data_IF_048322453124
#
_entry.id   IF_048322453124
#
_cell.length_a   1.000
_cell.length_b   1.000
_cell.length_c   1.000
_cell.angle_alpha   90.00
_cell.angle_beta   90.00
_cell.angle_gamma   90.00
#
_symmetry.space_group_name_H-M   'P 1'
#
loop_
_entity.id
_entity.type
_entity.pdbx_description
1 polymer ?
#
# COMPACT_ATOMS: atom_id res chain seq x y z
N UNK A 1 19.25 1.87 7.25
CA UNK A 1 18.67 3.19 7.21
C UNK A 1 18.08 3.02 5.62
N UNK A 2 16.84 2.37 5.48
CA UNK A 2 15.82 2.19 3.93
C UNK A 2 15.08 3.03 4.14
N UNK A 3 15.09 4.09 2.96
CA UNK A 3 14.17 5.03 2.49
C UNK A 3 13.44 4.21 1.73
N UNK A 4 11.88 4.93 2.04
CA UNK A 4 10.82 4.00 1.40
C UNK A 4 10.89 5.11 0.02
N UNK A 5 10.90 4.56 -1.22
CA UNK A 5 11.42 5.03 -2.59
C UNK A 5 10.07 4.78 -3.28
N UNK A 6 8.80 4.21 -2.75
CA UNK A 6 7.56 4.47 -3.37
C UNK A 6 6.68 4.04 -2.20
N UNK A 7 5.51 4.37 -2.36
CA UNK A 7 4.30 4.17 -1.10
C UNK A 7 2.96 4.36 -2.03
N UNK A 8 2.47 3.23 -1.89
CA UNK A 8 1.17 2.67 -2.17
C UNK A 8 0.05 2.88 -1.17
N UNK A 9 -1.11 3.95 -1.83
CA UNK A 9 -2.40 4.27 -0.83
C UNK A 9 -3.61 3.07 -1.74
N UNK A 10 -3.74 1.85 -0.49
CA UNK A 10 -5.17 1.21 -0.73
C UNK A 10 -5.85 1.28 -0.28
N UNK A 11 -7.45 2.13 -0.69
CA UNK A 11 -8.58 2.29 0.01
C UNK A 11 -9.38 1.36 0.16
N UNK A 12 -10.18 1.01 1.21
CA UNK A 12 -10.51 0.16 1.54
C UNK A 12 -12.33 0.52 2.66
N UNK A 13 -12.94 -0.11 2.67
CA UNK A 13 -13.74 -0.27 3.64
C UNK A 13 -13.74 -1.66 4.90
N UNK A 14 -13.80 -1.37 6.23
CA UNK A 14 -13.36 -2.16 7.25
C UNK A 14 -14.99 -2.80 7.01
N UNK A 15 -14.88 -4.11 8.65
CA UNK A 15 -16.22 -4.74 8.71
C UNK A 15 -17.24 -3.83 9.22
N UNK A 16 -17.24 -2.85 9.86
CA UNK A 16 -18.07 -1.96 10.23
C UNK A 16 -18.73 -0.83 8.88
N UNK A 17 -17.99 -0.80 7.80
CA UNK A 17 -18.22 -0.30 6.98
C UNK A 17 -17.44 1.15 6.40
N UNK A 18 -16.95 1.49 7.42
CA UNK A 18 -15.96 2.98 7.54
C UNK A 18 -14.51 2.60 6.24
N UNK A 19 -14.88 3.61 6.00
CA UNK A 19 -13.30 3.67 4.63
C UNK A 19 -12.20 3.68 5.55
N UNK A 20 -11.02 3.06 5.09
CA UNK A 20 -9.69 2.74 5.60
C UNK A 20 -8.60 2.91 4.53
N UNK A 21 -7.65 3.42 4.91
CA UNK A 21 -6.63 3.73 3.72
C UNK A 21 -5.21 2.56 4.03
N UNK A 22 -4.86 1.66 3.85
CA UNK A 22 -3.45 1.07 4.09
C UNK A 22 -2.18 1.62 2.86
N UNK A 23 -1.56 2.21 4.07
CA UNK A 23 0.00 2.73 3.07
C UNK A 23 0.81 1.25 3.12
N UNK A 24 1.15 0.90 2.23
CA UNK A 24 1.64 -0.12 1.74
C UNK A 24 3.28 0.51 0.74
N UNK A 25 4.79 -0.08 1.70
CA UNK A 25 6.17 0.19 0.91
C UNK A 25 6.25 -0.60 -0.04
N UNK A 26 6.82 -0.60 -1.04
CA UNK A 26 7.21 -1.13 -2.41
C UNK A 26 8.81 -2.15 -2.22
N UNK A 27 8.47 -3.51 -1.84
CA UNK A 27 9.66 -4.04 -1.24
C UNK A 27 11.08 -4.12 -2.62
N UNK A 28 9.75 -4.42 -3.56
CA UNK A 28 10.46 -4.95 -4.73
C UNK A 28 9.69 -5.21 -5.90
N UNK A 29 9.87 -5.23 -6.87
CA UNK A 29 9.25 -5.15 -8.38
C UNK A 29 9.57 -6.26 -9.36
N UNK A 30 8.26 -7.00 -9.74
CA UNK A 30 7.73 -8.35 -10.22
C UNK A 30 7.95 -7.62 -11.85
N UNK A 31 8.94 -8.23 -12.47
CA UNK A 31 8.43 -7.39 -13.81
C UNK A 31 7.95 -8.43 -14.67
N UNK A 32 6.68 -7.81 -14.87
CA UNK A 32 5.86 -8.72 -15.53
C UNK A 32 4.41 -8.11 -16.50
N UNK A 33 4.53 -6.81 -16.48
CA UNK A 33 3.83 -5.56 -16.74
C UNK A 33 4.56 -5.23 -18.26
#
# INVERSE_FOLDING_TARGET
MHNIYNALVVKGRDTAGQQINVTCEVQQLLRNN
#
